data_IF_402813024687
#
_entry.id   IF_402813024687
#
_cell.length_a   1.000
_cell.length_b   1.000
_cell.length_c   1.000
_cell.angle_alpha   90.00
_cell.angle_beta   90.00
_cell.angle_gamma   90.00
#
_symmetry.space_group_name_H-M   'P 1'
#
loop_
_entity.id
_entity.type
_entity.pdbx_description
1 polymer ?
#
# COMPACT_ATOMS: atom_id res chain seq x y z
N UNK A 1 18.55 0.36 -1.00
CA UNK A 1 19.31 -0.60 -0.12
C UNK A 1 20.44 -0.33 -1.05
N UNK A 2 20.75 0.12 -2.45
CA UNK A 2 21.70 0.22 -3.10
C UNK A 2 22.51 1.62 -2.36
N UNK A 3 21.94 2.22 -2.10
CA UNK A 3 22.72 3.72 -1.78
C UNK A 3 23.07 3.24 -0.26
N UNK A 4 22.52 2.15 0.60
CA UNK A 4 23.24 1.50 1.64
C UNK A 4 24.25 0.54 1.46
N UNK A 5 24.10 -0.11 0.32
CA UNK A 5 25.33 -1.25 -0.19
C UNK A 5 26.94 -0.14 -0.58
N UNK A 6 26.43 0.73 -1.46
CA UNK A 6 27.49 1.71 -1.85
C UNK A 6 28.07 2.92 -0.74
N UNK A 7 27.39 2.39 0.22
CA UNK A 7 28.20 3.42 1.64
C UNK A 7 28.85 2.06 2.78
N UNK A 8 28.82 1.20 1.91
CA UNK A 8 29.35 -0.10 2.89
C UNK A 8 31.08 0.05 2.58
N UNK A 9 31.56 -0.02 3.23
CA UNK A 9 33.55 -0.03 3.06
C UNK A 9 33.88 -1.47 2.06
N UNK A 10 32.93 -2.30 1.99
CA UNK A 10 33.15 -3.59 0.92
C UNK A 10 31.33 -3.86 0.34
N UNK A 11 31.56 -3.65 -0.91
CA UNK A 11 30.54 -3.24 -1.60
C UNK A 11 30.18 -5.05 -2.10
N UNK A 12 31.25 -5.77 -2.12
CA UNK A 12 31.48 -7.09 -2.98
C UNK A 12 30.20 -7.79 -1.95
N UNK A 13 29.41 -8.19 -3.69
CA UNK A 13 28.19 -9.41 -3.02
C UNK A 13 28.83 -10.47 -2.71
N UNK A 14 28.55 -11.08 -1.27
CA UNK A 14 28.91 -12.42 -1.35
C UNK A 14 28.38 -13.48 -2.46
N UNK A 15 29.39 -14.29 -3.12
CA UNK A 15 29.11 -15.21 -3.74
C UNK A 15 27.63 -16.75 -2.90
N UNK A 16 26.26 -15.94 -3.17
CA UNK A 16 25.52 -16.88 -3.29
C UNK A 16 25.69 -18.28 -3.78
N UNK A 17 25.94 -19.33 -2.86
CA UNK A 17 26.12 -20.73 -4.07
C UNK A 17 24.89 -21.23 -4.09
N UNK A 18 24.81 -21.20 -5.48
CA UNK A 18 23.52 -21.54 -6.29
C UNK A 18 23.54 -23.29 -6.29
N UNK A 19 22.91 -24.02 -5.05
CA UNK A 19 22.65 -25.37 -4.83
C UNK A 19 22.04 -26.02 -6.31
N UNK A 20 22.85 -25.72 -7.39
CA UNK A 20 22.43 -26.05 -8.85
C UNK A 20 23.56 -27.33 -8.91
N UNK A 21 23.81 -27.59 -8.03
CA UNK A 21 25.22 -28.56 -8.36
C UNK A 21 24.81 -29.79 -7.82
N UNK A 22 23.78 -30.25 -6.54
CA UNK A 22 23.66 -31.74 -6.27
C UNK A 22 22.90 -32.33 -6.64
N UNK A 23 22.23 -33.79 -7.10
CA UNK A 23 21.60 -34.33 -8.00
C UNK A 23 20.12 -34.42 -7.50
N UNK A 24 19.00 -33.81 -8.26
CA UNK A 24 18.08 -33.96 -7.56
C UNK A 24 17.23 -35.53 -7.03
N UNK A 25 17.44 -35.19 -6.00
CA UNK A 25 16.73 -36.71 -5.23
C UNK A 25 15.67 -35.78 -4.95
N UNK A 26 14.75 -36.86 -5.45
CA UNK A 26 13.03 -36.80 -5.99
C UNK A 26 12.51 -36.33 -4.59
N UNK A 27 12.79 -35.55 -3.71
CA UNK A 27 12.16 -35.32 -2.39
C UNK A 27 12.20 -33.78 -2.33
N UNK A 28 10.83 -33.22 -3.62
CA UNK A 28 11.18 -31.43 -3.50
C UNK A 28 9.68 -31.88 -2.13
N UNK A 29 9.79 -31.25 -1.14
CA UNK A 29 8.61 -31.01 -0.21
C UNK A 29 8.42 -29.49 -0.80
N UNK A 30 7.49 -29.35 -1.08
CA UNK A 30 7.12 -27.88 -1.66
C UNK A 30 6.55 -27.04 -0.80
N UNK A 31 7.44 -25.89 -0.83
CA UNK A 31 7.26 -24.86 0.58
C UNK A 31 8.90 -24.05 1.15
N UNK A 32 9.92 -24.68 0.59
CA UNK A 32 10.91 -24.12 1.18
C UNK A 32 11.32 -23.35 -0.16
N UNK A 33 10.46 -21.88 -0.24
CA UNK A 33 10.95 -20.96 -1.50
C UNK A 33 12.00 -19.83 0.04
N UNK A 34 12.63 -19.63 -1.07
CA UNK A 34 13.96 -18.79 0.06
C UNK A 34 13.75 -17.81 -0.09
N UNK A 35 12.78 -17.28 1.29
CA UNK A 35 11.90 -16.25 1.95
C UNK A 35 13.02 -15.04 1.73
N UNK A 36 13.28 -14.26 1.27
CA UNK A 36 14.17 -13.07 1.24
C UNK A 36 13.84 -11.88 2.58
N UNK A 37 14.49 -12.37 3.97
CA UNK A 37 14.03 -11.54 5.24
C UNK A 37 14.85 -10.38 4.85
N UNK A 38 14.36 -9.14 5.01
CA UNK A 38 15.42 -8.12 5.64
C UNK A 38 16.34 -7.77 4.63
N UNK A 39 17.29 -7.46 5.26
CA UNK A 39 18.49 -7.00 4.55
C UNK A 39 19.35 -8.54 4.22
N UNK A 40 19.04 -9.42 4.20
CA UNK A 40 20.00 -10.72 3.91
C UNK A 40 19.81 -10.56 2.12
N UNK A 41 20.65 -11.26 1.69
CA UNK A 41 20.86 -12.05 -0.08
C UNK A 41 20.76 -10.78 -0.85
N UNK A 42 21.60 -9.45 -0.22
CA UNK A 42 21.31 -8.33 -1.08
C UNK A 42 21.44 -8.79 -2.73
N UNK A 43 22.57 -9.53 -2.95
CA UNK A 43 22.85 -9.75 -4.19
C UNK A 43 21.83 -10.08 -5.38
N UNK A 44 20.69 -10.50 -4.61
CA UNK A 44 19.49 -10.61 -5.22
C UNK A 44 18.11 -9.54 -5.70
N UNK A 45 18.51 -8.98 -6.48
CA UNK A 45 18.33 -7.38 -7.10
C UNK A 45 16.56 -8.24 -7.61
N UNK A 46 15.93 -7.31 -7.60
CA UNK A 46 14.19 -7.05 -8.29
C UNK A 46 13.20 -7.83 -8.10
N UNK A 47 13.83 -9.00 -6.98
CA UNK A 47 12.48 -9.61 -6.20
C UNK A 47 12.11 -9.40 -4.87
N UNK A 48 11.11 -9.84 -4.58
CA UNK A 48 10.45 -9.12 -3.43
C UNK A 48 10.73 -9.63 -1.84
N UNK A 49 11.03 -8.59 -0.80
CA UNK A 49 11.77 -8.97 0.26
C UNK A 49 10.23 -8.32 1.42
N UNK A 50 10.74 -8.94 2.27
CA UNK A 50 10.07 -9.04 3.51
C UNK A 50 10.67 -8.19 4.63
N UNK A 51 9.75 -7.26 5.93
CA UNK A 51 9.99 -6.74 6.93
C UNK A 51 10.13 -8.23 7.95
N UNK A 52 11.12 -8.20 8.71
CA UNK A 52 12.02 -6.69 9.28
C UNK A 52 13.47 -7.24 8.51
N UNK A 53 13.89 -6.03 8.85
CA UNK A 53 15.35 -5.96 8.38
C UNK A 53 16.28 -6.75 9.41
N UNK A 54 15.99 -7.06 10.63
CA UNK A 54 16.58 -6.72 11.81
C UNK A 54 16.64 -8.96 11.94
N UNK A 55 17.86 -9.52 12.26
CA UNK A 55 17.56 -10.62 12.67
C UNK A 55 17.05 -11.60 13.63
N UNK A 56 16.58 -10.38 14.82
CA UNK A 56 16.33 -10.34 16.05
C UNK A 56 15.30 -10.22 16.24
N UNK A 57 14.32 -9.94 15.23
CA UNK A 57 12.82 -9.61 14.78
C UNK A 57 12.20 -10.75 14.53
N UNK A 58 11.14 -10.78 15.16
CA UNK A 58 9.80 -11.73 14.77
C UNK A 58 9.66 -11.77 13.28
N UNK A 59 9.71 -12.76 12.34
CA UNK A 59 9.84 -12.63 10.84
C UNK A 59 8.26 -12.16 10.51
N UNK A 60 7.76 -11.46 10.25
CA UNK A 60 6.82 -10.83 9.06
C UNK A 60 6.64 -11.16 8.09
N UNK A 61 5.37 -11.56 7.29
CA UNK A 61 4.91 -11.45 5.99
C UNK A 61 4.67 -10.22 5.30
N UNK A 62 4.90 -8.91 5.88
CA UNK A 62 4.84 -7.72 5.71
C UNK A 62 5.81 -7.11 4.40
N UNK A 63 5.51 -6.92 3.08
CA UNK A 63 6.46 -6.69 2.18
C UNK A 63 7.30 -5.17 2.02
N UNK A 64 8.14 -4.84 1.84
CA UNK A 64 8.92 -4.30 1.89
C UNK A 64 8.06 -2.68 1.23
N UNK A 65 8.69 -1.04 1.43
CA UNK A 65 7.77 -0.37 0.81
C UNK A 65 8.01 -0.01 -0.64
N UNK A 66 8.67 -0.63 -0.95
CA UNK A 66 9.17 -0.53 -2.61
C UNK A 66 8.79 -1.76 -3.14
N UNK A 67 8.41 -2.84 -3.17
CA UNK A 67 7.59 -3.91 -3.03
C UNK A 67 5.85 -3.82 -3.17
N UNK A 68 5.29 -2.89 -2.02
CA UNK A 68 4.50 -2.19 -2.16
C UNK A 68 4.12 -1.18 -2.89
N UNK A 69 5.03 0.02 -2.88
CA UNK A 69 4.43 0.45 -4.14
C UNK A 69 4.48 0.21 -5.92
N UNK A 70 5.62 -0.68 -6.27
CA UNK A 70 5.67 -1.53 -7.18
C UNK A 70 4.03 -2.24 -7.71
N UNK A 71 3.71 -2.93 -6.70
CA UNK A 71 2.54 -3.43 -7.31
C UNK A 71 1.35 -2.17 -7.45
N UNK A 72 1.25 -1.15 -7.12
CA UNK A 72 0.68 -0.17 -7.45
C UNK A 72 0.87 0.67 -8.42
N UNK A 73 1.79 0.29 -9.00
CA UNK A 73 1.78 0.80 -10.67
C UNK A 73 0.71 -0.08 -11.25
N UNK A 74 0.21 -1.27 -10.45
CA UNK A 74 -0.94 -2.19 -11.43
C UNK A 74 -2.25 -2.02 -10.62
N UNK A 75 -2.64 -1.91 -9.47
CA UNK A 75 -3.02 -2.59 -8.50
C UNK A 75 -4.13 -1.41 -8.07
N UNK A 76 -3.09 -0.04 -8.33
CA UNK A 76 -4.28 1.62 -8.01
C UNK A 76 -3.84 2.07 -6.83
N UNK A 77 -4.08 2.95 -6.45
CA UNK A 77 -4.07 3.53 -4.93
C UNK A 77 -5.95 2.93 -4.20
N UNK A 78 -6.38 2.47 -5.22
CA UNK A 78 -7.59 1.86 -4.38
C UNK A 78 -7.67 0.58 -4.04
N UNK A 79 -8.50 0.58 -2.48
CA UNK A 79 -8.59 -0.80 -1.72
C UNK A 79 -9.27 -1.53 -2.09
N UNK A 80 -10.13 -2.48 -1.35
CA UNK A 80 -11.14 -3.68 -1.66
C UNK A 80 -12.33 -2.38 -1.24
N UNK A 81 -12.59 -1.58 -0.53
CA UNK A 81 -13.51 -1.14 0.01
C UNK A 81 -13.47 -0.06 -1.51
N UNK A 82 -12.68 0.77 -1.82
CA UNK A 82 -13.18 1.87 -2.70
C UNK A 82 -12.94 1.64 -4.21
N UNK A 83 -12.34 -0.15 -4.51
CA UNK A 83 -13.00 -0.52 -5.99
C UNK A 83 -14.49 -0.60 -5.95
N UNK A 84 -14.93 -0.98 -4.83
CA UNK A 84 -16.18 -1.04 -5.45
C UNK A 84 -17.32 -0.01 -5.38
N UNK A 85 -16.94 1.32 -5.52
CA UNK A 85 -17.34 2.37 -5.02
C UNK A 85 -16.59 3.29 -6.40
N UNK A 86 -15.48 2.95 -7.18
CA UNK A 86 -14.71 3.98 -7.68
C UNK A 86 -14.54 3.30 -9.21
N UNK A 87 -14.59 3.64 -9.83
CA UNK A 87 -14.06 3.25 -11.10
C UNK A 87 -12.10 3.24 -11.55
N UNK A 88 -11.29 2.55 -11.57
CA UNK A 88 -9.94 2.65 -11.88
C UNK A 88 -10.16 2.96 -13.17
N UNK A 89 -9.48 4.49 -13.13
CA UNK A 89 -8.80 5.25 -14.22
C UNK A 89 -7.55 5.95 -13.56
N UNK A 90 -6.78 6.68 -14.43
CA UNK A 90 -5.86 6.90 -14.71
C UNK A 90 -5.51 7.69 -13.13
N UNK A 91 -6.12 8.45 -13.04
CA UNK A 91 -6.18 9.36 -11.09
C UNK A 91 -6.14 8.52 -10.12
N UNK A 92 -6.42 7.16 -10.62
CA UNK A 92 -6.50 6.57 -9.28
C UNK A 92 -4.97 5.52 -8.79
N UNK A 93 -3.98 6.12 -10.13
CA UNK A 93 -2.57 6.13 -9.95
C UNK A 93 -1.50 6.83 -9.38
N UNK A 94 -0.56 6.43 -9.12
CA UNK A 94 0.51 7.83 -8.59
C UNK A 94 0.91 8.17 -10.01
N UNK A 95 1.03 9.65 -9.38
CA UNK A 95 1.84 10.34 -11.08
C UNK A 95 3.37 10.46 -10.83
N UNK A 96 4.02 10.32 -9.27
CA UNK A 96 5.05 10.13 -9.42
C UNK A 96 5.71 10.08 -7.98
N UNK A 97 6.82 10.00 -7.73
CA UNK A 97 7.21 9.69 -6.09
C UNK A 97 8.36 10.54 -6.14
N UNK A 98 8.31 12.11 -4.84
CA UNK A 98 9.71 12.69 -5.33
C UNK A 98 10.33 12.04 -3.64
N UNK A 99 11.41 12.12 -4.52
CA UNK A 99 13.13 11.82 -3.12
C UNK A 99 13.91 12.78 -3.18
N UNK A 100 14.09 13.33 -1.92
CA UNK A 100 15.95 14.20 -2.01
C UNK A 100 16.50 13.62 -2.83
N UNK A 101 17.45 14.34 -3.41
CA UNK A 101 18.44 13.74 -4.89
C UNK A 101 19.30 12.38 -4.13
N UNK A 102 20.07 12.42 -3.06
CA UNK A 102 20.80 11.97 -2.60
C UNK A 102 20.40 11.03 -2.42
N UNK A 103 18.84 10.06 -2.51
CA UNK A 103 18.27 9.41 -1.82
C UNK A 103 17.83 8.52 -2.72
N UNK A 104 18.11 8.85 -4.22
CA UNK A 104 18.17 8.15 -5.46
C UNK A 104 19.24 7.79 -5.95
N UNK A 105 18.98 6.20 -6.31
CA UNK A 105 19.59 5.65 -7.28
C UNK A 105 19.03 5.22 -8.59
N UNK A 106 19.23 6.03 -9.41
CA UNK A 106 18.59 5.62 -10.69
C UNK A 106 18.86 4.47 -11.37
N UNK A 107 19.88 3.74 -11.11
CA UNK A 107 19.65 1.66 -11.82
C UNK A 107 18.56 1.46 -10.67
N UNK A 108 18.41 1.81 -8.81
CA UNK A 108 17.77 0.77 -8.37
C UNK A 108 16.16 1.53 -8.60
N UNK A 109 15.83 2.60 -8.60
CA UNK A 109 14.44 3.28 -9.33
C UNK A 109 14.08 2.48 -10.41
N UNK A 110 14.74 2.35 -11.53
CA UNK A 110 14.78 2.42 -12.62
C UNK A 110 14.54 0.43 -12.56
N UNK A 111 15.45 -0.06 -12.06
CA UNK A 111 14.36 -1.74 -11.46
C UNK A 111 13.51 -2.02 -10.92
N UNK A 112 13.17 -0.74 -10.17
CA UNK A 112 12.14 -1.39 -9.16
C UNK A 112 10.67 -0.57 -9.66
N UNK A 113 10.56 0.06 -10.43
CA UNK A 113 9.48 0.85 -10.70
C UNK A 113 9.75 1.47 -12.04
N UNK A 114 11.01 1.78 -12.97
CA UNK A 114 10.57 1.34 -14.54
C UNK A 114 9.80 0.68 -15.05
N UNK A 115 9.57 1.45 -16.21
CA UNK A 115 9.06 0.35 -17.56
C UNK A 115 9.88 -0.55 -17.84
N UNK A 116 11.12 -0.53 -18.07
CA UNK A 116 11.98 -2.02 -18.51
C UNK A 116 12.40 -2.47 -17.14
N UNK A 117 11.99 -2.16 -16.15
CA UNK A 117 12.27 -2.77 -14.97
C UNK A 117 11.31 -3.98 -14.21
N UNK A 118 11.50 -4.43 -13.06
CA UNK A 118 11.16 -5.96 -12.21
C UNK A 118 9.67 -5.78 -13.26
N UNK A 119 8.96 -5.03 -13.42
CA UNK A 119 7.29 -5.76 -13.77
C UNK A 119 7.09 -4.98 -15.66
N UNK A 120 8.20 -5.28 -16.21
CA UNK A 120 8.34 -4.72 -17.88
C UNK A 120 7.37 -6.35 -18.31
N UNK A 121 7.56 -7.21 -17.82
CA UNK A 121 6.52 -8.27 -18.32
C UNK A 121 4.96 -8.04 -18.15
N UNK A 122 4.55 -6.83 -17.51
CA UNK A 122 3.22 -6.26 -17.43
C UNK A 122 2.71 -5.31 -18.71
N UNK A 123 4.34 -4.33 -19.60
CA UNK A 123 4.02 -3.30 -20.15
C UNK A 123 2.66 -3.59 -21.29
N UNK A 124 1.96 -2.54 -21.65
CA UNK A 124 0.79 -2.89 -22.51
C UNK A 124 -0.22 -3.74 -22.00
N UNK A 125 -0.16 -4.18 -20.76
CA UNK A 125 -1.72 -5.39 -20.05
C UNK A 125 -2.34 -4.38 -19.36
N UNK A 126 -3.58 -4.56 -19.99
CA UNK A 126 -4.63 -4.15 -19.29
C UNK A 126 -6.11 -4.80 -18.96
N UNK A 127 -6.47 -5.00 -17.54
CA UNK A 127 -7.60 -5.77 -16.77
C UNK A 127 -9.34 -4.93 -17.00
N UNK A 128 -9.84 -6.01 -17.31
CA UNK A 128 -10.16 -7.44 -17.67
C UNK A 128 -9.43 -7.26 -19.27
N UNK A 129 -8.94 -8.55 -19.42
CA UNK A 129 -8.06 -8.86 -20.81
C UNK A 129 -9.10 -8.51 -21.98
N UNK A 130 -10.02 -8.95 -21.87
CA UNK A 130 -10.80 -9.36 -23.42
C UNK A 130 -11.18 -8.14 -24.22
N UNK A 131 -11.44 -6.72 -23.89
CA UNK A 131 -11.64 -5.60 -24.50
C UNK A 131 -10.53 -4.97 -25.14
N UNK A 132 -11.10 -4.15 -26.11
CA UNK A 132 -10.25 -3.00 -26.72
C UNK A 132 -10.14 -1.88 -25.95
N UNK A 133 -9.50 -1.54 -24.72
CA UNK A 133 -9.72 -0.54 -24.44
C UNK A 133 -8.88 0.79 -25.38
N UNK A 134 -9.94 1.28 -24.80
CA UNK A 134 -9.10 3.03 -25.23
C UNK A 134 -9.13 3.39 -23.58
N UNK A 135 -7.71 4.27 -24.13
CA UNK A 135 -7.58 5.11 -22.65
C UNK A 135 -8.24 5.58 -21.83
N UNK A 136 -9.17 6.05 -21.97
CA UNK A 136 -10.71 6.16 -21.31
C UNK A 136 -11.14 5.32 -20.64
N UNK A 137 -10.80 4.23 -21.10
CA UNK A 137 -12.14 2.95 -20.58
C UNK A 137 -11.35 2.86 -19.03
N UNK A 138 -12.52 3.17 -17.90
CA UNK A 138 -12.04 2.31 -17.07
C UNK A 138 -11.19 0.67 -16.80
N UNK A 139 -10.17 0.42 -15.85
CA UNK A 139 -10.17 -0.86 -16.05
C UNK A 139 -8.14 -0.58 -15.16
N UNK A 140 -7.83 -1.80 -14.98
CA UNK A 140 -6.43 -1.88 -14.34
C UNK A 140 -5.67 -1.68 -15.45
N UNK A 141 -4.47 -1.36 -15.22
CA UNK A 141 -3.50 -1.16 -16.15
C UNK A 141 -1.59 -1.25 -15.74
N UNK A 142 -0.80 -1.96 -16.14
CA UNK A 142 0.09 -1.25 -15.94
C UNK A 142 0.56 0.16 -15.71
N UNK A 143 0.95 1.58 -15.22
CA UNK A 143 1.39 2.77 -15.17
C UNK A 143 2.61 2.50 -14.35
N UNK A 144 3.72 3.09 -15.21
CA UNK A 144 4.95 3.39 -14.35
C UNK A 144 4.71 4.69 -13.65
N UNK A 145 5.14 5.50 -12.58
CA UNK A 145 5.28 6.82 -11.95
C UNK A 145 6.76 7.45 -12.07
N UNK A 146 6.53 8.16 -12.87
CA UNK A 146 8.04 9.71 -12.00
C UNK A 146 8.66 8.87 -11.43
N UNK A 147 9.97 8.93 -11.06
CA UNK A 147 10.96 9.85 -10.04
C UNK A 147 10.98 11.09 -10.09
N UNK A 148 11.23 11.87 -8.98
CA UNK A 148 10.96 13.25 -9.11
C UNK A 148 12.52 13.70 -7.55
N UNK A 149 13.00 14.56 -8.24
CA UNK A 149 13.94 15.04 -6.96
C UNK A 149 13.61 16.47 -6.30
N UNK A 150 14.57 16.29 -4.62
CA UNK A 150 14.09 17.62 -4.30
C UNK A 150 15.94 17.54 -4.26
N UNK A 151 15.43 19.31 -4.13
CA UNK A 151 17.17 19.37 -3.55
C UNK A 151 17.29 19.38 -2.05
N UNK A 152 18.24 18.57 -1.46
CA UNK A 152 18.95 18.59 -0.25
C UNK A 152 18.85 19.46 0.36
N UNK A 153 18.81 20.89 0.57
CA UNK A 153 18.88 22.03 0.71
C UNK A 153 17.74 22.34 1.59
N UNK A 154 16.62 22.26 0.40
CA UNK A 154 15.18 22.26 0.65
C UNK A 154 14.69 20.98 1.21
N UNK A 155 14.95 20.14 1.50
CA UNK A 155 14.64 19.04 2.64
C UNK A 155 15.00 19.48 3.67
N UNK A 156 16.39 19.78 4.10
CA UNK A 156 17.02 20.44 5.19
C UNK A 156 16.24 21.37 6.05
N UNK A 157 15.73 22.58 5.16
CA UNK A 157 14.92 23.58 5.34
C UNK A 157 13.34 22.99 5.70
N UNK A 158 12.95 22.45 5.01
CA UNK A 158 11.42 21.98 5.54
C UNK A 158 11.53 21.03 6.27
N UNK A 159 12.41 19.75 6.71
CA UNK A 159 12.63 18.79 7.51
C UNK A 159 13.54 19.06 8.51
N UNK A 160 13.72 20.12 9.56
CA UNK A 160 14.76 20.40 10.78
C UNK A 160 14.86 19.12 11.47
N UNK A 161 13.56 17.86 11.43
CA UNK A 161 13.80 17.14 12.66
C UNK A 161 14.65 15.81 11.53
N UNK A 162 14.69 16.23 10.48
CA UNK A 162 15.12 14.87 9.47
C UNK A 162 16.01 13.95 10.15
N UNK A 163 16.36 12.60 9.76
CA UNK A 163 17.31 11.87 10.14
C UNK A 163 18.42 12.59 10.03
N UNK A 164 19.34 13.22 11.01
CA UNK A 164 20.89 13.55 10.64
C UNK A 164 21.89 12.77 9.41
N UNK A 165 22.31 12.94 8.26
CA UNK A 165 23.34 11.69 7.53
C UNK A 165 24.29 11.95 8.22
N UNK A 166 24.63 10.80 8.03
CA UNK A 166 25.80 10.78 8.67
C UNK A 166 27.20 10.88 7.37
N UNK A 167 27.62 12.04 7.55
CA UNK A 167 28.99 12.74 7.22
C UNK A 167 29.90 11.56 6.43
N UNK A 168 29.67 11.17 5.21
CA UNK A 168 31.04 10.34 5.20
C UNK A 168 32.37 11.32 5.53
N UNK A 169 33.35 10.53 6.67
CA UNK A 169 34.86 11.74 6.51
C UNK A 169 35.43 11.20 5.70
N UNK A 170 35.30 12.24 4.77
CA UNK A 170 36.33 12.46 4.03
C UNK A 170 37.95 12.55 4.30
N UNK A 171 38.63 11.06 4.04
CA UNK A 171 39.92 10.91 4.43
C UNK A 171 40.35 11.73 4.36
N UNK A 172 40.77 12.94 5.34
CA UNK A 172 41.95 13.82 5.81
C UNK A 172 42.41 13.06 6.02
N UNK A 173 43.79 12.86 4.58
CA UNK A 173 45.55 12.79 5.18
C UNK A 173 45.88 12.56 6.78
N UNK A 174 46.40 11.39 7.09
CA UNK A 174 47.07 11.24 8.69
C UNK A 174 47.97 12.78 8.72
N UNK A 175 47.66 13.96 9.81
CA UNK A 175 48.51 15.02 10.35
C UNK A 175 47.93 14.48 11.66
N UNK A 176 49.44 13.80 11.94
CA UNK A 176 48.99 14.31 13.65
C UNK A 176 49.45 15.49 14.12
N UNK A 177 48.55 16.16 15.23
CA UNK A 177 48.81 17.35 15.73
C UNK A 177 47.60 17.80 16.09
N UNK A 178 46.52 17.76 17.08
CA UNK A 178 46.24 18.74 18.10
C UNK A 178 45.11 18.16 18.57
N UNK A 179 45.51 17.87 20.44
CA UNK A 179 43.82 17.89 21.56
C UNK A 179 43.03 17.92 21.36
N UNK A 180 42.76 19.09 20.77
CA UNK A 180 42.16 20.44 21.28
C UNK A 180 40.52 20.90 20.22
N UNK A 181 40.11 19.73 19.58
CA UNK A 181 39.20 19.96 18.50
C UNK A 181 38.17 18.92 19.28
N UNK A 182 36.83 18.95 19.73
CA UNK A 182 35.84 18.30 20.04
C UNK A 182 35.64 18.05 18.42
N UNK A 183 35.65 16.82 18.17
CA UNK A 183 34.90 15.94 17.48
C UNK A 183 33.26 15.69 17.86
N UNK A 184 32.19 16.46 16.85
CA UNK A 184 31.05 16.53 17.06
C UNK A 184 30.63 15.04 16.80
N UNK A 185 30.37 14.49 18.16
CA UNK A 185 29.85 13.08 18.05
C UNK A 185 28.52 13.13 17.34
N UNK A 186 28.49 12.45 16.10
CA UNK A 186 26.95 12.72 15.32
C UNK A 186 25.75 11.60 16.25
N UNK A 187 24.90 12.16 16.71
CA UNK A 187 23.92 11.75 17.59
C UNK A 187 23.03 10.49 16.61
N UNK A 188 23.42 9.31 16.80
CA UNK A 188 22.71 7.97 16.40
C UNK A 188 21.17 8.81 16.98
N UNK A 189 20.66 8.95 15.73
CA UNK A 189 18.89 8.87 16.13
C UNK A 189 18.46 7.11 15.41
N UNK A 190 17.93 6.60 16.52
CA UNK A 190 17.23 5.41 16.82
C UNK A 190 15.81 5.74 15.94
N UNK A 191 15.05 5.12 15.12
CA UNK A 191 13.87 5.26 14.54
C UNK A 191 13.17 4.67 15.67
N UNK A 192 12.35 5.56 15.75
CA UNK A 192 10.76 5.49 16.83
C UNK A 192 9.96 3.97 16.67
N UNK A 193 9.34 4.00 17.70
CA UNK A 193 7.79 3.07 17.44
C UNK A 193 6.47 3.75 17.15
N UNK A 194 6.68 5.41 16.71
CA UNK A 194 5.75 6.04 16.45
C UNK A 194 5.22 6.52 15.25
N UNK A 195 3.92 6.44 14.92
CA UNK A 195 3.75 7.12 13.66
C UNK A 195 2.39 7.87 13.30
N UNK A 196 2.28 9.13 12.98
CA UNK A 196 1.83 10.29 12.71
C UNK A 196 1.02 10.24 11.63
N UNK A 197 -0.41 10.37 11.58
CA UNK A 197 -1.10 10.27 10.67
C UNK A 197 -1.88 11.55 10.54
N UNK A 198 -1.97 12.26 9.35
CA UNK A 198 -2.87 13.61 9.48
C UNK A 198 -3.59 13.40 7.95
N UNK A 199 -4.62 13.75 7.76
CA UNK A 199 -5.64 13.82 6.82
C UNK A 199 -6.40 15.61 6.55
N UNK A 200 -6.25 15.90 5.38
CA UNK A 200 -7.31 17.40 5.07
C UNK A 200 -8.99 17.27 5.31
N UNK A 201 -9.54 18.12 5.98
CA UNK A 201 -10.83 17.49 6.13
C UNK A 201 -11.59 18.01 5.04
N UNK A 202 -12.92 17.42 4.73
CA UNK A 202 -13.51 17.73 3.71
C UNK A 202 -13.97 19.09 3.37
N UNK A 203 -13.69 18.95 2.04
CA UNK A 203 -14.21 20.92 1.47
C UNK A 203 -15.44 20.99 1.64
N UNK A 204 -16.75 19.99 1.59
CA UNK A 204 -17.72 20.03 1.64
C UNK A 204 -18.28 19.55 3.45
N UNK A 205 -19.47 20.53 3.92
CA UNK A 205 -19.90 20.01 5.11
C UNK A 205 -20.61 18.93 4.73
N UNK A 206 -19.85 17.37 4.91
CA UNK A 206 -20.80 16.05 5.22
C UNK A 206 -20.14 15.66 6.63
N UNK A 207 -21.09 15.71 7.80
CA UNK A 207 -20.91 14.65 9.09
C UNK A 207 -20.70 13.17 8.56
N UNK A 208 -19.34 12.90 8.52
CA UNK A 208 -18.92 11.97 8.35
C UNK A 208 -18.34 11.31 9.92
N UNK A 209 -19.01 10.13 10.40
CA UNK A 209 -18.66 9.72 11.84
C UNK A 209 -17.04 9.46 11.81
N UNK A 210 -16.34 9.73 10.97
CA UNK A 210 -14.58 9.41 10.58
C UNK A 210 -13.78 10.35 11.43
N UNK A 211 -14.65 11.56 11.66
CA UNK A 211 -13.79 13.18 11.69
C UNK A 211 -14.24 12.74 13.10
N UNK A 212 -14.63 12.12 13.93
CA UNK A 212 -14.75 12.50 15.74
C UNK A 212 -13.94 11.47 16.11
N UNK A 213 -13.30 10.74 15.66
CA UNK A 213 -12.64 9.18 16.59
C UNK A 213 -11.40 9.79 16.35
N UNK A 214 -10.75 11.09 16.51
CA UNK A 214 -9.23 11.66 16.22
C UNK A 214 -8.92 11.72 18.14
N UNK A 215 -10.03 11.38 19.01
CA UNK A 215 -9.63 10.82 20.35
C UNK A 215 -9.06 12.45 21.22
N UNK A 216 -8.70 13.64 20.36
CA UNK A 216 -8.51 15.10 20.21
C UNK A 216 -9.98 15.90 20.86
N UNK A 217 -9.90 16.27 21.74
CA UNK A 217 -10.79 17.55 21.85
C UNK A 217 -10.56 19.02 21.02
N UNK A 218 -9.44 19.12 20.71
CA UNK A 218 -9.15 20.02 19.42
C UNK A 218 -8.13 19.50 18.77
N UNK A 219 -8.12 19.69 16.87
CA UNK A 219 -7.58 19.37 16.48
C UNK A 219 -6.62 20.37 15.13
N UNK A 220 -5.49 20.19 15.00
CA UNK A 220 -4.60 21.31 14.84
C UNK A 220 -5.35 21.74 13.84
N UNK A 221 -4.84 22.67 13.10
CA UNK A 221 -4.90 23.75 12.18
C UNK A 221 -3.64 23.62 11.29
N UNK A 222 -3.43 22.85 10.17
CA UNK A 222 -1.97 22.67 9.83
C UNK A 222 -2.14 23.75 8.28
N UNK A 223 -0.91 24.74 8.16
CA UNK A 223 -0.79 25.65 6.73
C UNK A 223 -2.13 26.23 6.20
N UNK A 224 -3.24 26.47 7.39
CA UNK A 224 -4.47 27.26 7.32
C UNK A 224 -5.44 25.93 6.81
N UNK A 225 -5.57 24.91 6.76
CA UNK A 225 -6.07 23.89 6.69
C UNK A 225 -6.76 23.14 7.97
N UNK A 226 -8.17 23.09 7.69
CA UNK A 226 -8.83 22.44 9.06
C UNK A 226 -8.46 20.76 8.72
N UNK A 227 -8.21 19.97 9.72
CA UNK A 227 -7.74 18.89 9.74
C UNK A 227 -9.30 18.05 9.97
N UNK A 228 -9.34 16.86 9.28
CA UNK A 228 -10.36 15.41 9.17
C UNK A 228 -9.78 14.34 9.72
N UNK A 229 -8.15 14.37 9.82
CA UNK A 229 -7.93 13.23 10.54
C UNK A 229 -6.53 13.24 11.39
N UNK A 230 -6.46 13.56 12.67
CA UNK A 230 -5.32 13.16 13.30
C UNK A 230 -4.96 12.74 14.59
N UNK A 231 -4.35 11.30 14.22
CA UNK A 231 -3.61 10.26 14.99
C UNK A 231 -2.43 10.29 15.13
N UNK A 232 -2.02 9.61 16.49
CA UNK A 232 -0.71 9.77 16.65
C UNK A 232 -0.93 7.89 17.00
N UNK A 233 0.00 7.28 16.00
CA UNK A 233 -0.04 5.52 16.42
C UNK A 233 1.09 5.12 17.41
N UNK A 234 1.28 4.55 18.61
CA UNK A 234 2.46 4.00 19.43
C UNK A 234 1.97 2.38 19.29
N UNK A 235 2.98 1.65 18.81
CA UNK A 235 3.66 0.35 18.98
C UNK A 235 2.03 0.28 18.21
N UNK A 236 1.70 0.21 17.07
CA UNK A 236 0.44 -0.09 16.45
C UNK A 236 -0.72 0.14 16.93
N UNK A 237 -1.40 0.84 17.86
CA UNK A 237 -2.43 1.33 18.40
C UNK A 237 -2.24 2.75 18.65
N UNK A 238 -3.50 3.53 18.20
CA UNK A 238 -3.74 5.13 18.79
C UNK A 238 -2.75 5.28 20.15
N UNK A 239 -2.45 6.50 20.32
CA UNK A 239 -1.67 6.94 21.41
C UNK A 239 -2.65 7.12 22.94
N UNK A 240 -2.55 6.47 24.18
CA UNK A 240 -3.48 6.15 25.37
C UNK A 240 -3.90 4.67 24.74
N UNK A 241 -3.82 3.48 24.20
CA UNK A 241 -4.12 2.33 24.06
C UNK A 241 -3.11 1.58 24.26
N UNK A 242 -3.03 0.58 24.66
CA UNK A 242 -2.67 -1.20 24.66
C UNK A 242 -2.60 -1.49 23.64
N UNK A 243 -1.44 -2.32 23.58
CA UNK A 243 -1.40 -3.06 22.14
C UNK A 243 -2.10 -4.65 22.30
N UNK A 244 -1.46 -4.93 23.93
CA UNK A 244 -1.51 -6.20 24.47
C UNK A 244 -3.27 -6.47 25.13
N UNK A 245 -4.15 -5.33 24.74
CA UNK A 245 -5.56 -5.24 25.35
C UNK A 245 -6.52 -4.55 23.93
N UNK A 246 -6.26 -4.95 22.92
CA UNK A 246 -7.06 -4.25 21.66
C UNK A 246 -8.20 -3.94 21.53
N UNK A 247 -8.57 -2.39 21.71
CA UNK A 247 -10.20 -2.05 21.59
C UNK A 247 -9.96 -1.39 20.22
N UNK A 248 -11.93 -0.66 20.25
CA UNK A 248 -12.28 -0.73 18.85
C UNK A 248 -11.53 0.92 18.89
N UNK A 249 -11.57 1.53 20.47
CA UNK A 249 -11.08 2.77 20.43
C UNK A 249 -9.48 3.63 20.60
N UNK A 250 -8.88 2.18 20.19
CA UNK A 250 -7.38 1.78 20.39
C UNK A 250 -7.24 2.03 18.69
N UNK A 251 -7.88 1.17 18.09
CA UNK A 251 -7.72 0.77 16.54
C UNK A 251 -8.00 2.37 15.84
N UNK A 252 -6.74 2.56 14.46
CA UNK A 252 -6.72 3.70 14.01
C UNK A 252 -7.97 3.84 12.71
N UNK A 253 -7.96 4.96 12.62
CA UNK A 253 -9.48 5.29 11.80
C UNK A 253 -8.94 4.77 10.66
N UNK A 254 -7.77 4.46 9.89
CA UNK A 254 -7.40 3.57 8.29
C UNK A 254 -7.23 1.86 8.99
N UNK A 255 -7.63 1.58 9.56
CA UNK A 255 -7.49 -0.02 10.02
C UNK A 255 -8.69 -0.35 8.94
N UNK A 256 -8.94 -1.97 9.09
CA UNK A 256 -9.22 -2.24 7.33
C UNK A 256 -10.93 -2.43 8.51
N UNK A 257 -10.90 -2.76 9.47
CA UNK A 257 -12.59 -2.65 10.56
C UNK A 257 -13.24 -1.26 10.05
N UNK A 258 -12.28 -0.50 10.19
CA UNK A 258 -12.99 0.82 10.32
C UNK A 258 -13.34 1.19 9.00
N UNK A 259 -12.37 0.94 8.09
CA UNK A 259 -12.38 1.41 6.21
C UNK A 259 -13.55 0.43 5.88
N UNK A 260 -13.46 -0.52 6.58
CA UNK A 260 -14.95 -1.16 6.20
C UNK A 260 -16.12 -0.87 6.67
N UNK A 261 -16.36 -0.34 7.86
CA UNK A 261 -17.66 -0.21 8.53
C UNK A 261 -17.93 1.35 7.49
N UNK A 262 -17.06 2.19 7.35
CA UNK A 262 -16.95 3.64 6.44
C UNK A 262 -17.83 3.27 5.36
N UNK A 263 -17.78 2.14 4.60
CA UNK A 263 -17.79 1.64 3.02
C UNK A 263 -19.16 1.19 3.68
N UNK A 264 -19.73 0.45 4.31
CA UNK A 264 -21.32 -0.07 4.52
C UNK A 264 -22.03 1.27 5.29
N UNK A 265 -21.63 1.80 5.36
CA UNK A 265 -22.16 3.64 5.97
C UNK A 265 -22.09 4.33 4.14
N UNK A 266 -21.72 4.40 3.37
CA UNK A 266 -21.45 5.38 2.16
C UNK A 266 -22.43 4.24 0.98
N UNK A 267 -21.71 2.88 1.35
CA UNK A 267 -22.80 2.07 -0.05
C UNK A 267 -24.36 1.96 -0.53
N UNK A 268 -24.95 2.05 0.58
CA UNK A 268 -26.00 2.40 0.52
C UNK A 268 -26.85 3.93 -0.08
N UNK A 269 -25.98 4.59 -0.04
CA UNK A 269 -26.31 6.42 -0.58
C UNK A 269 -25.69 5.95 -2.05
N UNK A 270 -24.99 5.41 -2.55
CA UNK A 270 -24.03 5.54 -3.71
C UNK A 270 -24.97 5.37 -4.96
N UNK A 271 -25.40 5.71 -5.91
CA UNK A 271 -26.13 5.73 -7.24
C UNK A 271 -25.55 4.39 -8.05
N UNK A 272 -26.24 3.79 -8.28
CA UNK A 272 -25.42 2.17 -8.95
C UNK A 272 -25.78 2.39 -10.30
N UNK A 273 -25.69 3.51 -10.91
CA UNK A 273 -26.06 3.92 -12.30
C UNK A 273 -24.67 3.78 -13.43
N UNK A 274 -23.34 3.39 -13.07
CA UNK A 274 -22.37 2.92 -13.36
C UNK A 274 -22.07 1.46 -13.82
N UNK A 275 -23.42 0.77 -13.46
CA UNK A 275 -23.60 -0.26 -14.30
C UNK A 275 -23.20 -0.02 -16.09
N UNK A 276 -22.01 -0.25 -16.71
CA UNK A 276 -21.85 0.00 -17.82
C UNK A 276 -22.98 -1.39 -18.99
N UNK A 277 -24.10 -0.34 -19.38
CA UNK A 277 -24.95 -1.10 -20.56
C UNK A 277 -23.68 -1.12 -21.57
N UNK A 278 -23.26 -2.34 -21.73
CA UNK A 278 -22.48 -2.68 -22.77
C UNK A 278 -23.54 -3.61 -23.16
N UNK A 279 -24.84 -3.12 -23.32
CA UNK A 279 -26.11 -4.16 -24.34
C UNK A 279 -25.77 -4.08 -25.69
N UNK A 280 -24.96 -5.22 -26.14
CA UNK A 280 -25.53 -5.83 -27.36
C UNK A 280 -26.24 -5.36 -28.08
N UNK A 281 -25.67 -4.07 -29.14
CA UNK A 281 -26.03 -3.73 -30.19
C UNK A 281 -26.30 -5.23 -30.92
N UNK A 282 -27.71 -5.67 -31.26
CA UNK A 282 -28.77 -6.70 -32.01
C UNK A 282 -29.78 -5.74 -32.43
N UNK A 283 -29.40 -5.74 -33.88
CA UNK A 283 -30.44 -4.90 -34.66
C UNK A 283 -31.72 -4.88 -34.38
N UNK A 284 -32.35 -3.45 -34.93
CA UNK A 284 -33.36 -3.28 -35.09
C UNK A 284 -34.32 -4.19 -36.20
N UNK A 285 -35.91 -4.37 -35.53
CA UNK A 285 -37.28 -4.65 -35.58
C UNK A 285 -38.22 -5.16 -34.52
N UNK A 286 -39.09 -4.02 -33.71
CA UNK A 286 -40.54 -3.51 -34.59
C UNK A 286 -40.86 -2.91 -33.50
N UNK A 287 -41.71 -2.10 -33.92
CA UNK A 287 -42.54 -1.17 -32.65
C UNK A 287 -43.74 -1.72 -32.21
N UNK A 288 -44.13 -1.74 -31.12
CA UNK A 288 -45.23 -1.72 -30.41
C UNK A 288 -45.54 -1.07 -29.23
N UNK A 289 -46.62 -0.06 -28.82
CA UNK A 289 -46.85 0.56 -27.36
C UNK A 289 -46.94 -0.24 -26.70
N UNK A 290 -46.71 -0.43 -25.70
CA UNK A 290 -47.73 -0.14 -24.34
C UNK A 290 -47.30 -0.35 -23.19
N UNK A 291 -47.62 0.85 -21.88
CA UNK A 291 -47.55 0.69 -20.51
C UNK A 291 -46.13 0.52 -19.85
N UNK A 292 -46.26 1.27 -18.68
CA UNK A 292 -45.33 1.40 -17.65
C UNK A 292 -46.11 0.70 -16.33
N UNK A 293 -44.66 -0.35 -16.24
CA UNK A 293 -45.33 -0.53 -14.54
C UNK A 293 -43.71 -0.09 -13.62
N UNK A 294 -44.12 0.55 -12.83
CA UNK A 294 -43.51 0.51 -11.46
C UNK A 294 -42.42 -0.40 -11.24
N UNK A 295 -41.83 -0.70 -11.26
CA UNK A 295 -40.85 -2.01 -10.85
C UNK A 295 -39.59 -1.17 -9.89
N UNK A 296 -40.37 -1.99 -8.62
CA UNK A 296 -40.03 -1.62 -7.37
C UNK A 296 -39.00 -3.11 -7.63
N UNK A 297 -37.86 -2.52 -8.06
CA UNK A 297 -36.80 -3.31 -8.35
C UNK A 297 -36.16 -3.68 -6.96
N UNK A 298 -36.40 -4.65 -5.75
CA UNK A 298 -36.13 -4.89 -4.56
C UNK A 298 -34.85 -5.08 -4.84
N UNK A 299 -33.95 -4.40 -4.34
CA UNK A 299 -32.30 -4.44 -4.14
C UNK A 299 -32.21 -6.04 -4.12
N UNK A 300 -31.12 -6.48 -4.15
CA UNK A 300 -30.63 -7.65 -4.32
C UNK A 300 -29.99 -7.14 -2.69
N UNK A 301 -30.24 -6.95 -1.57
CA UNK A 301 -29.59 -6.92 -0.74
C UNK A 301 -28.33 -7.76 -0.62
N UNK A 302 -27.06 -7.32 -0.51
CA UNK A 302 -26.13 -7.67 -0.48
C UNK A 302 -25.97 -9.03 0.61
N UNK A 303 -26.07 -10.05 -0.01
CA UNK A 303 -26.44 -11.36 1.29
C UNK A 303 -25.23 -11.38 2.01
N UNK A 304 -25.81 -11.41 3.24
CA UNK A 304 -24.36 -12.22 4.69
C UNK A 304 -23.32 -11.73 4.48
N UNK A 305 -22.84 -10.45 3.99
CA UNK A 305 -21.08 -10.35 4.43
C UNK A 305 -21.16 -9.99 5.80
N UNK A 306 -20.51 -11.25 6.32
CA UNK A 306 -20.81 -11.26 8.10
C UNK A 306 -19.26 -10.66 7.89
N UNK A 307 -18.15 -11.62 7.10
CA UNK A 307 -16.72 -11.12 7.89
C UNK A 307 -15.87 -10.57 6.49
N UNK A 308 -14.68 -9.77 6.70
CA UNK A 308 -14.24 -8.80 5.95
C UNK A 308 -13.37 -10.10 4.82
N UNK A 309 -13.54 -11.42 5.37
CA UNK A 309 -13.31 -11.98 3.93
C UNK A 309 -14.09 -12.69 2.77
N UNK A 310 -15.45 -12.24 3.52
CA UNK A 310 -16.73 -12.70 2.35
C UNK A 310 -16.62 -10.89 1.80
N UNK A 311 -16.27 -10.08 2.31
CA UNK A 311 -16.32 -8.79 1.92
C UNK A 311 -15.11 -8.68 0.30
N UNK A 312 -14.27 -9.12 0.43
CA UNK A 312 -13.04 -9.16 -0.15
C UNK A 312 -13.67 -10.27 -1.48
N UNK A 313 -14.56 -11.03 -1.47
CA UNK A 313 -14.95 -11.81 -2.43
C UNK A 313 -15.61 -11.21 -3.44
N UNK A 314 -15.65 -11.32 -4.99
CA UNK A 314 -16.19 -11.00 -6.03
C UNK A 314 -17.27 -11.81 -5.92
N UNK A 315 -18.37 -11.11 -6.24
CA UNK A 315 -19.77 -11.62 -6.52
C UNK A 315 -20.36 -11.86 -7.87
N UNK A 316 -19.22 -11.79 -8.77
CA UNK A 316 -19.36 -12.33 -10.53
C UNK A 316 -17.95 -11.82 -10.77
N UNK A 317 -17.69 -12.74 -12.42
CA UNK A 317 -16.84 -12.12 -13.50
C UNK A 317 -16.46 -10.82 -13.76
N UNK A 318 -17.50 -10.09 -13.59
CA UNK A 318 -17.79 -8.84 -13.85
C UNK A 318 -17.37 -7.55 -12.53
N UNK A 319 -17.19 -8.29 -11.56
CA UNK A 319 -17.27 -7.97 -10.55
C UNK A 319 -16.12 -6.69 -10.47
N UNK A 320 -16.00 -5.53 -10.08
CA UNK A 320 -14.51 -4.64 -9.90
C UNK A 320 -13.75 -5.35 -9.04
N UNK A 321 -14.26 -5.90 -7.80
CA UNK A 321 -13.25 -6.52 -7.32
C UNK A 321 -12.48 -8.27 -7.99
N UNK A 322 -13.42 -8.65 -8.74
CA UNK A 322 -12.59 -9.87 -9.52
C UNK A 322 -11.28 -9.51 -10.51
N UNK A 323 -11.95 -7.74 -11.53
CA UNK A 323 -10.73 -7.56 -12.23
C UNK A 323 -9.50 -7.29 -11.45
N UNK A 324 -9.83 -6.74 -10.00
CA UNK A 324 -8.75 -5.95 -9.45
C UNK A 324 -7.69 -7.22 -9.53
N UNK A 325 -8.52 -8.32 -8.51
CA UNK A 325 -7.69 -9.76 -7.92
C UNK A 325 -7.13 -10.51 -9.11
N UNK A 326 -7.32 -9.85 -10.52
CA UNK A 326 -6.62 -10.67 -11.78
C UNK A 326 -5.16 -9.78 -11.59
N UNK A 327 -5.47 -8.23 -12.32
CA UNK A 327 -4.34 -7.48 -12.04
C UNK A 327 -3.00 -7.82 -10.79
N UNK A 328 -3.94 -7.88 -9.35
CA UNK A 328 -2.95 -8.02 -8.91
C UNK A 328 -2.27 -9.52 -8.68
N UNK A 329 -2.83 -10.41 -9.20
CA UNK A 329 -2.88 -11.79 -8.86
C UNK A 329 -1.09 -11.84 -10.37
N UNK A 330 -1.48 -11.03 -11.25
CA UNK A 330 -0.52 -11.41 -12.59
C UNK A 330 0.74 -10.10 -12.06
N UNK A 331 0.33 -9.19 -11.46
CA UNK A 331 1.08 -8.41 -11.04
C UNK A 331 2.33 -9.09 -9.92
N UNK A 332 2.10 -10.16 -8.65
CA UNK A 332 2.37 -10.52 -7.66
C UNK A 332 3.70 -11.96 -8.46
N UNK A 333 3.04 -12.74 -9.61
CA UNK A 333 3.58 -13.49 -10.44
C UNK A 333 4.64 -12.94 -10.87
N UNK A 334 4.61 -11.32 -11.67
CA UNK A 334 5.55 -10.91 -12.21
C UNK A 334 6.64 -10.83 -10.78
N UNK A 335 6.15 -10.11 -9.91
CA UNK A 335 7.34 -10.03 -8.57
C UNK A 335 7.88 -10.89 -7.99
N UNK A 336 8.16 -11.91 -8.23
CA UNK A 336 8.71 -13.41 -8.26
C UNK A 336 8.68 -13.39 -6.23
N UNK A 337 8.60 -14.45 -5.45
CA UNK A 337 8.67 -14.73 -4.10
C UNK A 337 7.22 -13.79 -3.15
N UNK A 338 6.30 -13.33 -4.24
CA UNK A 338 5.14 -12.52 -3.52
C UNK A 338 4.40 -13.64 -2.50
N UNK A 339 4.38 -13.73 -1.54
CA UNK A 339 3.62 -14.43 -0.79
C UNK A 339 2.15 -13.84 -0.12
N UNK A 340 1.38 -13.92 -0.01
CA UNK A 340 0.13 -13.54 0.78
C UNK A 340 0.18 -13.18 2.04
N UNK A 341 -0.73 -12.11 2.97
CA UNK A 341 -0.98 -12.49 4.22
C UNK A 341 -1.92 -13.21 4.30
N UNK A 342 -2.36 -14.41 4.81
CA UNK A 342 -3.43 -15.07 5.09
C UNK A 342 -3.86 -15.48 6.44
N UNK A 343 -5.01 -15.29 6.88
CA UNK A 343 -5.14 -15.44 8.16
C UNK A 343 -5.98 -14.30 9.29
N UNK A 344 -6.14 -13.53 8.45
CA UNK A 344 -6.63 -11.87 9.37
C UNK A 344 -7.66 -11.77 8.74
N UNK A 345 -8.65 -12.54 8.18
CA UNK A 345 -9.86 -11.96 7.29
C UNK A 345 -11.24 -12.80 8.28
N UNK A 346 -11.17 -13.31 8.85
CA UNK A 346 -12.47 -14.44 9.17
C UNK A 346 -12.74 -13.44 10.51
N UNK A 347 -13.17 -12.45 10.30
CA UNK A 347 -13.56 -11.27 11.25
C UNK A 347 -14.89 -10.57 10.94
N UNK A 348 -15.78 -9.87 11.82
CA UNK A 348 -17.02 -9.27 11.58
C UNK A 348 -16.01 -7.77 11.97
N UNK A 349 -17.63 -6.85 11.95
CA UNK A 349 -17.88 -5.74 11.79
C UNK A 349 -18.08 -5.70 13.85
N UNK A 350 -18.05 -6.62 14.63
CA UNK A 350 -18.73 -6.78 15.89
C UNK A 350 -17.56 -6.42 16.46
N UNK A 351 -16.09 -6.63 15.72
CA UNK A 351 -15.20 -6.05 16.99
C UNK A 351 -15.12 -4.88 17.17
N UNK A 352 -15.99 -3.75 16.34
CA UNK A 352 -15.75 -2.32 16.67
C UNK A 352 -16.00 -1.75 17.78
N UNK A 353 -17.26 -3.20 18.51
CA UNK A 353 -18.30 -2.71 19.49
C UNK A 353 -17.51 -3.20 20.64
N UNK A 354 -17.64 -1.84 21.61
CA UNK A 354 -17.16 -2.57 23.30
C UNK A 354 -17.99 -3.60 23.65
N UNK A 355 -17.37 -4.75 24.49
CA UNK A 355 -18.14 -5.74 24.79
C UNK A 355 -18.80 -5.24 26.11
N UNK A 356 -18.32 -4.19 26.71
CA UNK A 356 -19.61 -3.58 27.64
C UNK A 356 -20.29 -3.15 27.20
N UNK A 357 -20.43 -2.33 25.97
CA UNK A 357 -21.72 -2.06 25.27
C UNK A 357 -22.67 -3.16 24.86
N UNK A 358 -22.34 -4.54 24.75
CA UNK A 358 -23.19 -5.12 24.53
C UNK A 358 -24.05 -6.09 25.74
N UNK A 359 -23.79 -5.78 27.04
CA UNK A 359 -24.26 -5.88 27.90
C UNK A 359 -25.38 -5.22 28.96
N UNK A 360 -25.82 -4.50 28.02
CA UNK A 360 -27.07 -3.38 28.27
C UNK A 360 -28.41 -3.78 27.18
#
# INVERSE_FOLDING_TARGET
MELCMAAQEDATPWEVLHEDSLPKTNTEVPGTETLLDGRAHFSLLGVVRRKPARMDAESTRSKSCSDKLALRQVSSLLSCETSRLIAPTENAYLAGLILPEEEISQVGCDRSFGENGRMQALGGQSWPKEMNFKESTPGYRFRPFQILSVLSEEVATLWPFAKPKSVPCTASLEQEGDPSTSGAKSKKSRPGNVSAVWILAPSYHCPSAMTMDTGAKSVPTLCRSKTGLYETIINGVKQGNRASSPAARGASSLSRAKLWALFREIAPSVPRSYQTDVSQAESLVDASEAEDPHANTVQPRMPDITTYQDFKNPSSLKDPLEIRRQAIGDARLVLKGWMPNSGDESWGLDVLVDPKKRKR
#
